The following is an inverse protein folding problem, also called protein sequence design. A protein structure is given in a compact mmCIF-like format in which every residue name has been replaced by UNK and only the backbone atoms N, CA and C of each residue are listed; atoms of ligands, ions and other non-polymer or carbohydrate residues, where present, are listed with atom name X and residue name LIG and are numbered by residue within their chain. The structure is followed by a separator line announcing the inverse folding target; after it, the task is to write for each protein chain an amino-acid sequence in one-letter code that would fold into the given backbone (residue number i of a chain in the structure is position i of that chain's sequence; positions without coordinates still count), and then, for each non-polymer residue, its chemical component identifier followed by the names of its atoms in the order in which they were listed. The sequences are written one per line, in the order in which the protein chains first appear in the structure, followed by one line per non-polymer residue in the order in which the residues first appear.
data_IF_610529996198
#
_entry.id   IF_610529996198
#
_cell.length_a   1.000
_cell.length_b   1.000
_cell.length_c   1.000
_cell.angle_alpha   90.00
_cell.angle_beta   90.00
_cell.angle_gamma   90.00
#
_symmetry.space_group_name_H-M   'P 1'
#
loop_
_entity.id
_entity.type
_entity.pdbx_description
1 polymer ?
#
# COMPACT_ATOMS: atom_id res chain seq x y z
N UNK A 1 28.03 -4.83 20.88
CA UNK A 1 27.32 -4.48 22.38
C UNK A 1 26.39 -5.80 23.18
N UNK A 2 26.81 -6.38 24.44
CA UNK A 2 25.98 -6.97 24.84
C UNK A 2 24.45 -7.30 24.98
N UNK A 3 23.67 -8.03 24.94
CA UNK A 3 21.95 -8.29 25.16
C UNK A 3 22.08 -7.49 26.66
N UNK A 4 22.77 -8.11 27.63
CA UNK A 4 22.52 -7.42 28.83
C UNK A 4 22.98 -5.69 28.66
N UNK A 5 23.19 -4.91 27.95
CA UNK A 5 23.15 -3.58 28.42
C UNK A 5 21.74 -3.12 27.40
N UNK A 6 20.48 -3.18 26.98
CA UNK A 6 19.45 -3.65 26.70
C UNK A 6 18.55 -4.11 27.58
N UNK A 7 18.97 -4.93 28.92
CA UNK A 7 17.69 -5.10 29.69
C UNK A 7 17.34 -4.53 30.80
N UNK A 8 15.87 -3.95 30.71
CA UNK A 8 15.34 -3.36 31.84
C UNK A 8 15.80 -3.97 33.61
N UNK A 9 15.81 -3.32 34.07
CA UNK A 9 15.66 -3.80 35.60
C UNK A 9 14.64 -5.22 36.01
N UNK A 10 13.77 -5.08 35.51
CA UNK A 10 12.45 -6.46 35.78
C UNK A 10 12.87 -7.61 34.87
N UNK A 11 13.46 -7.04 33.57
CA UNK A 11 14.25 -8.67 33.36
C UNK A 11 14.81 -9.29 33.90
N UNK A 12 16.22 -8.24 33.99
CA UNK A 12 17.24 -8.88 35.20
C UNK A 12 16.76 -9.46 36.80
N UNK A 13 15.86 -8.96 37.00
CA UNK A 13 15.07 -9.51 38.29
C UNK A 13 14.52 -11.15 37.99
N UNK A 14 13.59 -10.84 36.74
CA UNK A 14 12.67 -12.68 36.80
C UNK A 14 14.13 -13.20 35.98
N UNK A 15 15.16 -12.76 35.32
CA UNK A 15 16.43 -13.80 34.66
C UNK A 15 17.17 -14.68 36.10
N UNK A 16 17.22 -13.70 36.91
CA UNK A 16 17.79 -14.21 38.34
C UNK A 16 16.50 -14.87 39.17
N UNK A 17 15.16 -14.81 39.29
CA UNK A 17 14.55 -15.83 39.29
C UNK A 17 14.61 -17.00 39.08
N UNK A 18 14.64 -17.09 37.32
CA UNK A 18 14.57 -18.57 36.66
C UNK A 18 15.97 -19.01 37.26
N UNK A 19 16.99 -18.84 37.74
CA UNK A 19 18.32 -19.40 38.23
C UNK A 19 18.62 -19.57 39.64
N UNK A 20 17.18 -19.56 40.36
CA UNK A 20 17.16 -19.17 41.25
C UNK A 20 18.31 -18.65 42.33
N UNK A 21 18.68 -17.58 41.75
CA UNK A 21 19.15 -16.10 42.25
C UNK A 21 18.38 -15.23 42.73
N UNK A 22 18.68 -15.05 44.10
CA UNK A 22 17.76 -13.89 44.29
C UNK A 22 18.74 -12.58 45.07
N UNK A 23 17.39 -11.54 43.91
CA UNK A 23 18.16 -10.06 43.77
C UNK A 23 17.07 -9.28 44.62
N UNK A 24 18.05 -8.83 45.75
CA UNK A 24 17.14 -7.62 46.16
C UNK A 24 16.80 -6.39 45.34
N UNK A 25 15.50 -6.29 45.78
CA UNK A 25 14.54 -5.15 44.88
C UNK A 25 15.06 -3.74 44.95
N UNK A 26 16.06 -3.50 45.42
CA UNK A 26 16.81 -1.97 45.74
C UNK A 26 18.51 -2.44 45.30
N UNK A 27 18.44 -3.48 44.67
CA UNK A 27 19.63 -3.64 43.74
C UNK A 27 19.58 -3.23 42.69
N UNK A 28 20.69 -2.06 41.96
CA UNK A 28 21.44 -1.37 41.07
C UNK A 28 20.74 -2.61 39.72
N UNK A 29 20.80 -1.72 38.31
CA UNK A 29 20.85 -2.69 36.99
C UNK A 29 22.00 -3.39 37.18
N UNK A 30 23.44 -2.49 37.48
CA UNK A 30 24.65 -3.10 37.04
C UNK A 30 24.95 -3.74 38.10
N UNK A 31 24.87 -3.88 39.33
CA UNK A 31 25.06 -4.97 40.53
C UNK A 31 24.18 -6.18 39.80
N UNK A 32 23.07 -6.17 39.72
CA UNK A 32 22.09 -7.26 39.50
C UNK A 32 22.68 -8.36 37.88
N UNK A 33 23.12 -7.37 37.23
CA UNK A 33 24.34 -7.88 35.76
C UNK A 33 25.17 -8.39 36.20
N UNK A 34 26.25 -8.18 37.37
CA UNK A 34 27.74 -8.50 37.66
C UNK A 34 26.78 -9.88 38.64
N UNK A 35 26.19 -9.30 39.33
CA UNK A 35 25.84 -11.22 40.17
C UNK A 35 25.02 -12.14 38.85
N UNK A 36 24.89 -12.00 37.84
CA UNK A 36 24.20 -12.94 36.81
C UNK A 36 25.25 -13.48 36.22
N UNK A 37 26.40 -12.24 35.94
CA UNK A 37 27.81 -12.58 34.99
C UNK A 37 28.08 -13.87 35.94
N UNK A 38 28.77 -13.56 36.97
CA UNK A 38 29.41 -14.61 38.18
C UNK A 38 28.77 -15.51 38.70
N UNK A 39 27.22 -15.86 38.04
CA UNK A 39 26.89 -17.11 38.26
C UNK A 39 27.04 -18.07 37.54
N UNK A 40 27.34 -19.83 37.85
CA UNK A 40 27.60 -20.53 37.36
C UNK A 40 26.40 -21.50 37.79
N UNK A 41 25.30 -21.90 36.45
CA UNK A 41 24.84 -23.09 36.86
C UNK A 41 24.46 -24.16 36.00
N UNK A 42 24.37 -25.81 36.70
CA UNK A 42 24.80 -26.87 35.80
C UNK A 42 23.55 -27.36 35.18
N UNK A 43 22.19 -26.34 35.63
CA UNK A 43 20.91 -26.19 34.32
C UNK A 43 20.69 -25.61 33.56
N UNK A 44 22.22 -24.39 33.10
CA UNK A 44 21.80 -23.66 31.87
C UNK A 44 22.29 -24.29 30.81
N UNK A 45 21.62 -24.34 30.09
CA UNK A 45 21.87 -25.01 28.50
C UNK A 45 22.82 -23.77 27.83
N UNK A 46 23.83 -23.73 27.54
CA UNK A 46 25.04 -22.72 26.85
C UNK A 46 24.15 -22.09 25.56
N UNK A 47 22.78 -21.15 25.60
CA UNK A 47 22.71 -21.02 24.51
C UNK A 47 23.60 -19.88 23.89
N UNK A 48 23.86 -20.04 22.94
CA UNK A 48 24.60 -19.03 21.88
C UNK A 48 23.65 -18.24 20.90
N UNK A 49 23.39 -16.87 21.16
CA UNK A 49 22.60 -16.47 20.65
C UNK A 49 23.10 -16.15 18.86
N UNK A 50 23.09 -17.07 17.71
CA UNK A 50 23.63 -16.60 16.65
C UNK A 50 23.10 -15.04 15.40
N UNK A 51 22.09 -14.95 16.48
CA UNK A 51 21.34 -13.62 15.88
C UNK A 51 21.97 -11.91 16.64
N UNK A 52 22.47 -11.88 15.98
CA UNK A 52 22.46 -10.04 16.35
C UNK A 52 21.50 -9.20 16.91
N UNK A 53 21.05 -8.50 17.56
CA UNK A 53 19.99 -7.20 18.03
C UNK A 53 19.79 -6.47 16.69
N UNK A 54 18.19 -7.08 16.27
CA UNK A 54 17.93 -5.80 15.37
C UNK A 54 17.92 -4.65 15.91
N UNK A 55 18.21 -3.90 15.58
CA UNK A 55 18.14 -2.21 16.39
C UNK A 55 16.53 -1.61 15.78
N UNK A 56 15.36 -1.52 16.59
CA UNK A 56 14.37 -1.05 16.20
C UNK A 56 14.78 -0.04 15.56
N UNK A 57 13.76 -0.08 14.29
CA UNK A 57 13.77 1.09 13.62
C UNK A 57 12.82 1.88 14.26
N UNK A 58 13.28 2.84 13.86
CA UNK A 58 12.38 3.66 14.95
C UNK A 58 10.81 4.06 13.86
N UNK A 59 10.19 3.13 13.71
CA UNK A 59 8.93 3.55 13.80
C UNK A 59 8.58 4.73 14.09
N UNK A 60 8.17 5.69 13.41
CA UNK A 60 7.13 6.92 13.71
C UNK A 60 5.88 6.29 14.16
N UNK A 61 5.58 6.48 15.20
CA UNK A 61 4.01 6.33 15.43
C UNK A 61 3.41 7.45 15.27
N UNK A 62 2.24 7.05 14.42
CA UNK A 62 1.36 8.11 13.67
C UNK A 62 0.46 8.21 15.09
N UNK A 63 0.32 9.23 15.60
CA UNK A 63 -0.82 10.20 16.29
C UNK A 63 -2.10 10.34 15.40
N UNK A 64 -2.55 9.02 15.71
CA UNK A 64 -3.98 9.03 15.14
C UNK A 64 -4.95 9.40 16.20
N UNK A 65 -5.86 10.27 15.80
CA UNK A 65 -7.14 10.90 15.99
C UNK A 65 -7.86 9.93 17.17
N UNK A 66 -8.22 11.38 18.16
CA UNK A 66 -9.18 10.88 19.72
C UNK A 66 -10.61 10.03 18.75
N UNK A 67 -10.97 8.98 18.95
CA UNK A 67 -11.89 8.69 18.99
C UNK A 67 -12.52 7.79 19.94
N UNK A 68 -12.95 8.08 21.37
CA UNK A 68 -13.63 7.64 22.28
C UNK A 68 -14.79 7.44 22.50
N UNK A 69 -15.46 6.52 22.27
CA UNK A 69 -17.12 5.83 22.58
C UNK A 69 -17.63 4.43 22.03
N UNK A 70 -16.45 3.87 22.30
CA UNK A 70 -16.47 2.75 22.38
C UNK A 70 -16.42 1.66 23.24
N UNK A 71 -16.62 0.28 24.10
CA UNK A 71 -16.47 -0.38 24.58
C UNK A 71 -15.22 -1.26 24.75
N UNK A 72 -14.34 -0.72 25.36
CA UNK A 72 -13.08 -1.59 25.17
C UNK A 72 -13.36 -3.12 26.45
N UNK A 73 -14.33 -4.12 26.09
CA UNK A 73 -14.51 -5.60 26.55
C UNK A 73 -13.39 -6.11 24.90
N UNK A 74 -12.37 -6.44 25.74
CA UNK A 74 -11.36 -7.03 25.03
C UNK A 74 -12.35 -8.91 24.94
N UNK A 75 -13.14 -8.70 23.82
CA UNK A 75 -13.33 -10.45 23.63
C UNK A 75 -12.40 -11.33 24.10
N UNK A 76 -12.51 -12.17 24.97
CA UNK A 76 -11.86 -13.32 25.51
C UNK A 76 -11.45 -14.07 24.75
N UNK A 77 -10.01 -13.91 24.24
CA UNK A 77 -9.18 -14.74 23.14
C UNK A 77 -9.63 -16.01 23.37
N UNK A 78 -10.79 -16.92 22.82
CA UNK A 78 -10.27 -18.12 23.38
C UNK A 78 -8.92 -18.92 22.61
N UNK A 79 -7.91 -19.18 23.55
CA UNK A 79 -6.93 -19.48 23.54
C UNK A 79 -7.50 -21.21 22.73
N UNK A 80 -7.14 -20.67 21.17
CA UNK A 80 -7.42 -22.50 20.98
C UNK A 80 -6.34 -22.86 21.70
N UNK A 81 -6.82 -24.68 22.10
CA UNK A 81 -6.39 -25.77 22.51
C UNK A 81 -4.87 -25.71 21.55
N UNK A 82 -3.83 -26.07 21.70
CA UNK A 82 -2.74 -25.85 20.93
C UNK A 82 -3.03 -27.40 19.83
N UNK A 83 -2.70 -27.01 18.75
CA UNK A 83 -3.05 -28.20 17.75
C UNK A 83 -2.73 -29.53 18.03
N UNK A 84 -2.87 -30.82 17.78
CA UNK A 84 -2.62 -31.89 18.38
C UNK A 84 -1.19 -32.29 17.87
N UNK A 85 -0.38 -32.51 18.61
CA UNK A 85 1.49 -32.75 17.97
C UNK A 85 1.10 -33.80 17.09
N UNK A 86 1.20 -33.39 15.90
CA UNK A 86 1.47 -33.79 15.06
C UNK A 86 2.47 -34.42 14.98
N UNK A 87 2.49 -35.82 14.22
CA UNK A 87 3.13 -36.88 14.40
C UNK A 87 4.36 -36.46 13.23
N UNK A 88 4.78 -35.25 12.98
CA UNK A 88 5.37 -35.20 11.74
C UNK A 88 7.13 -35.08 12.23
N UNK A 89 7.83 -36.15 11.74
CA UNK A 89 8.85 -36.44 11.68
C UNK A 89 9.72 -35.28 11.51
N UNK A 90 10.21 -35.05 11.97
CA UNK A 90 11.60 -33.41 12.00
C UNK A 90 12.85 -34.55 12.17
N UNK A 91 13.62 -33.81 11.44
CA UNK A 91 13.13 -32.83 10.26
C UNK A 91 12.27 -33.65 9.59
N UNK A 92 11.62 -32.99 8.70
CA UNK A 92 10.90 -33.43 7.41
C UNK A 92 11.34 -33.95 6.24
N UNK A 93 11.08 -34.95 5.96
CA UNK A 93 12.13 -35.66 4.80
C UNK A 93 12.03 -34.89 3.21
N UNK A 94 13.16 -34.82 3.29
CA UNK A 94 13.41 -34.13 1.52
C UNK A 94 12.27 -33.90 0.61
N UNK A 95 12.20 -32.95 -0.20
CA UNK A 95 11.05 -32.68 -1.28
C UNK A 95 11.60 -33.66 -2.29
N UNK A 96 10.47 -34.19 -2.94
CA UNK A 96 11.53 -35.35 -3.85
C UNK A 96 11.41 -34.48 -5.83
N UNK A 97 12.23 -35.09 -5.98
CA UNK A 97 12.60 -34.67 -7.18
C UNK A 97 11.73 -33.88 -8.17
N UNK A 98 10.84 -34.84 -8.44
CA UNK A 98 9.74 -34.95 -8.91
C UNK A 98 8.96 -33.40 -8.21
N UNK A 99 8.68 -33.02 -7.29
CA UNK A 99 8.04 -32.23 -6.85
C UNK A 99 8.52 -30.86 -6.63
N UNK A 100 9.80 -30.80 -6.72
CA UNK A 100 11.21 -29.81 -6.97
C UNK A 100 10.28 -29.19 -8.66
N UNK A 101 10.61 -30.17 -9.47
CA UNK A 101 10.10 -29.58 -10.57
C UNK A 101 8.81 -29.46 -11.24
N UNK A 102 7.68 -29.85 -10.71
CA UNK A 102 6.42 -29.65 -10.29
C UNK A 102 6.65 -28.00 -9.69
N UNK A 103 6.99 -27.73 -8.95
CA UNK A 103 7.34 -26.52 -7.88
C UNK A 103 7.70 -24.92 -8.84
N UNK A 104 8.80 -26.01 -9.46
CA UNK A 104 9.60 -24.63 -10.79
C UNK A 104 8.60 -24.87 -11.93
N UNK A 105 7.98 -25.65 -12.53
CA UNK A 105 6.73 -25.69 -13.56
C UNK A 105 5.87 -24.38 -13.20
N UNK A 106 5.22 -24.20 -11.74
CA UNK A 106 4.03 -24.11 -11.51
C UNK A 106 4.46 -22.46 -10.85
N UNK A 107 5.74 -22.54 -10.66
CA UNK A 107 6.20 -20.78 -10.32
C UNK A 107 7.03 -20.03 -11.46
N UNK A 108 7.32 -21.23 -12.98
CA UNK A 108 7.40 -20.54 -14.42
C UNK A 108 5.89 -20.27 -15.07
N UNK A 109 4.68 -20.66 -14.71
CA UNK A 109 4.02 -20.71 -15.46
C UNK A 109 3.02 -19.48 -14.54
N UNK A 110 3.30 -19.44 -13.27
CA UNK A 110 2.85 -18.12 -11.96
C UNK A 110 3.32 -16.52 -12.56
N UNK A 111 4.40 -16.37 -13.36
CA UNK A 111 5.64 -15.53 -13.87
C UNK A 111 5.48 -15.73 -14.99
N UNK A 112 4.65 -15.77 -15.81
CA UNK A 112 4.08 -15.65 -17.29
C UNK A 112 3.73 -14.41 -17.48
N UNK A 113 4.11 -13.37 -18.29
CA UNK A 113 3.80 -11.74 -18.52
C UNK A 113 1.81 -11.68 -18.35
N UNK A 114 1.40 -12.61 -19.07
CA UNK A 114 -0.28 -12.27 -19.05
C UNK A 114 -0.76 -12.77 -17.35
N UNK A 115 0.11 -13.17 -16.78
CA UNK A 115 -0.23 -13.27 -15.22
C UNK A 115 -0.30 -11.74 -14.59
N UNK A 116 0.69 -11.07 -14.99
CA UNK A 116 0.88 -9.84 -14.36
C UNK A 116 0.73 -8.25 -15.57
N UNK A 117 0.60 -8.56 -16.71
CA UNK A 117 -0.04 -7.76 -17.96
C UNK A 117 -0.95 -7.33 -17.87
N UNK A 118 -0.93 -5.55 -17.18
CA UNK A 118 -2.14 -4.76 -17.23
C UNK A 118 -2.12 -4.09 -18.38
N UNK A 119 -3.54 -3.46 -18.97
CA UNK A 119 -4.16 -2.87 -19.84
C UNK A 119 -5.30 -1.76 -19.38
N UNK A 120 -5.54 -1.04 -20.09
CA UNK A 120 -6.26 -0.23 -19.60
C UNK A 120 -8.34 -0.48 -19.99
N UNK A 121 -8.94 -0.69 -19.12
CA UNK A 121 -10.16 -0.66 -19.43
C UNK A 121 -10.73 0.76 -19.75
N UNK A 122 -11.74 0.11 -21.40
CA UNK A 122 -12.10 1.45 -22.25
C UNK A 122 -13.27 2.13 -21.83
N UNK A 123 -14.03 1.52 -20.72
CA UNK A 123 -15.23 1.94 -20.37
C UNK A 123 -14.77 3.27 -18.79
N UNK A 124 -13.71 2.77 -18.05
CA UNK A 124 -13.66 3.23 -16.57
C UNK A 124 -11.41 3.97 -16.56
N UNK A 125 -10.98 3.33 -17.38
CA UNK A 125 -9.59 3.84 -17.84
C UNK A 125 -8.55 3.35 -17.16
N UNK A 126 -9.43 2.72 -15.89
CA UNK A 126 -8.48 1.57 -14.67
C UNK A 126 -7.64 0.44 -15.50
N UNK A 127 -6.07 0.71 -15.01
CA UNK A 127 -5.38 -0.70 -15.39
C UNK A 127 -6.04 -1.76 -14.42
N UNK A 128 -6.23 -2.45 -15.20
CA UNK A 128 -6.81 -3.92 -15.30
C UNK A 128 -5.80 -4.98 -15.34
N UNK A 129 -5.82 -6.30 -15.29
CA UNK A 129 -5.08 -7.64 -15.90
C UNK A 129 -5.48 -8.01 -16.61
N UNK A 130 -5.03 -7.94 -18.03
CA UNK A 130 -4.91 -8.77 -19.48
C UNK A 130 -6.52 -9.86 -18.94
N UNK A 131 -6.45 -11.33 -17.97
CA UNK A 131 -6.54 -11.86 -18.24
C UNK A 131 -8.44 -11.61 -17.03
N UNK A 132 -8.61 -10.32 -16.95
CA UNK A 132 -9.69 -10.05 -16.47
C UNK A 132 -10.01 -8.98 -17.21
N UNK A 133 -9.90 -8.81 -18.40
CA UNK A 133 -10.29 -7.87 -19.49
C UNK A 133 -10.80 -8.77 -20.80
N UNK A 134 -12.52 -8.17 -21.25
CA UNK A 134 -12.67 -8.56 -22.37
C UNK A 134 -12.61 -7.46 -23.59
N UNK A 135 -13.00 -8.51 -24.59
CA UNK A 135 -12.62 -7.28 -26.08
C UNK A 135 -14.19 -6.24 -25.83
N UNK A 136 -14.12 -5.46 -26.11
CA UNK A 136 -15.56 -4.45 -26.27
C UNK A 136 -16.30 -5.02 -27.05
N UNK A 137 -15.98 -5.65 -28.38
CA UNK A 137 -17.05 -6.16 -29.70
C UNK A 137 -17.37 -7.41 -28.81
N UNK A 138 -17.22 -8.53 -27.90
CA UNK A 138 -17.84 -9.32 -27.36
C UNK A 138 -18.81 -9.13 -26.14
N UNK A 139 -18.69 -7.83 -25.68
CA UNK A 139 -19.74 -7.70 -24.67
C UNK A 139 -21.05 -7.55 -25.19
N UNK A 140 -21.91 -8.40 -24.71
CA UNK A 140 -23.44 -8.23 -25.26
C UNK A 140 -24.26 -7.53 -24.27
N UNK A 141 -23.95 -6.66 -24.07
CA UNK A 141 -24.07 -5.71 -23.25
C UNK A 141 -24.55 -4.37 -23.41
N UNK A 142 -25.71 -3.46 -23.32
CA UNK A 142 -25.71 -2.12 -23.93
C UNK A 142 -24.57 -1.14 -23.52
N UNK A 143 -23.88 -0.46 -23.91
CA UNK A 143 -23.20 0.90 -23.83
C UNK A 143 -24.54 2.14 -23.51
N UNK A 144 -25.88 2.04 -23.74
CA UNK A 144 -26.50 3.30 -23.21
C UNK A 144 -26.32 4.11 -21.78
N UNK A 145 -26.02 3.12 -21.16
CA UNK A 145 -25.75 3.82 -19.83
C UNK A 145 -24.46 4.80 -19.47
N UNK A 146 -23.38 4.55 -20.56
CA UNK A 146 -22.45 5.60 -20.96
C UNK A 146 -22.79 6.68 -21.62
N UNK A 147 -24.22 7.07 -22.33
CA UNK A 147 -24.35 8.31 -22.87
C UNK A 147 -24.38 9.55 -21.66
N UNK A 148 -23.48 10.46 -21.97
CA UNK A 148 -23.68 11.67 -20.91
C UNK A 148 -23.89 12.79 -22.32
N UNK A 149 -24.91 13.58 -22.37
CA UNK A 149 -24.48 14.77 -23.38
C UNK A 149 -23.79 15.93 -23.41
N UNK A 150 -22.91 16.38 -23.77
CA UNK A 150 -22.29 17.35 -22.90
C UNK A 150 -21.00 17.35 -21.93
N UNK A 151 -21.26 16.02 -21.80
CA UNK A 151 -19.31 15.64 -21.21
C UNK A 151 -18.46 16.25 -21.83
N UNK A 152 -18.38 14.88 -22.47
CA UNK A 152 -17.17 14.71 -23.50
C UNK A 152 -17.10 15.89 -24.56
N UNK A 153 -15.99 17.33 -24.41
CA UNK A 153 -15.90 17.96 -25.23
C UNK A 153 -14.92 18.01 -26.50
N UNK A 154 -15.16 18.45 -27.65
CA UNK A 154 -14.11 18.16 -28.60
C UNK A 154 -13.44 19.40 -28.59
N UNK A 155 -12.12 18.78 -29.01
CA UNK A 155 -10.87 20.21 -29.41
C UNK A 155 -11.35 21.05 -30.55
N UNK A 156 -10.93 22.35 -29.96
CA UNK A 156 -11.17 23.34 -31.26
C UNK A 156 -10.31 23.68 -32.15
N UNK A 157 -10.09 23.47 -33.29
CA UNK A 157 -8.81 24.19 -33.87
C UNK A 157 -9.01 25.49 -34.05
N UNK A 158 -10.16 26.11 -34.05
CA UNK A 158 -10.44 27.63 -34.60
C UNK A 158 -11.11 28.23 -33.58
N UNK A 159 -10.90 29.57 -33.02
CA UNK A 159 -11.49 30.49 -32.14
C UNK A 159 -12.89 30.72 -32.28
N UNK A 160 -13.37 30.61 -33.48
CA UNK A 160 -15.07 30.87 -34.06
C UNK A 160 -15.52 29.65 -34.40
N UNK A 161 -15.17 28.46 -34.29
CA UNK A 161 -15.70 27.29 -34.25
C UNK A 161 -16.78 26.95 -33.23
N UNK A 162 -17.85 26.99 -33.26
CA UNK A 162 -18.95 26.14 -32.18
C UNK A 162 -18.23 25.43 -30.80
N UNK A 163 -18.65 25.61 -29.75
CA UNK A 163 -18.50 24.45 -28.94
C UNK A 163 -18.99 23.30 -29.67
N UNK A 164 -18.77 21.88 -29.68
CA UNK A 164 -18.93 20.61 -29.59
C UNK A 164 -19.00 19.74 -28.88
N UNK A 165 -19.46 18.81 -28.79
CA UNK A 165 -19.59 17.43 -27.82
C UNK A 165 -19.37 16.26 -28.60
N UNK A 166 -18.72 15.09 -28.59
CA UNK A 166 -18.67 13.31 -28.82
C UNK A 166 -19.84 13.09 -28.83
N UNK A 167 -20.86 12.69 -29.69
CA UNK A 167 -22.20 12.09 -29.80
C UNK A 167 -21.74 10.70 -29.34
N UNK A 168 -22.60 9.74 -28.60
CA UNK A 168 -22.04 8.29 -28.34
C UNK A 168 -21.72 7.88 -26.72
N UNK A 169 -21.32 6.87 -26.50
CA UNK A 169 -21.10 6.37 -25.52
C UNK A 169 -19.55 6.99 -25.30
N UNK A 170 -19.15 7.37 -24.04
CA UNK A 170 -17.78 7.86 -23.53
C UNK A 170 -17.18 6.41 -22.99
N UNK A 171 -16.36 6.34 -24.19
CA UNK A 171 -15.41 5.15 -24.11
C UNK A 171 -14.14 6.01 -24.75
N UNK A 172 -12.87 5.79 -24.20
CA UNK A 172 -11.82 5.69 -24.87
C UNK A 172 -11.58 4.50 -26.06
N UNK A 173 -11.53 5.44 -27.42
CA UNK A 173 -11.30 4.89 -28.33
C UNK A 173 -9.87 4.33 -28.71
N UNK A 174 -8.79 4.08 -28.02
CA UNK A 174 -7.33 4.13 -27.93
C UNK A 174 -7.59 2.73 -27.44
N UNK A 175 -8.55 2.04 -26.26
CA UNK A 175 -8.92 1.04 -25.92
C UNK A 175 -9.89 0.16 -26.01
N UNK A 176 -9.35 -1.33 -26.42
CA UNK A 176 -10.23 -2.10 -27.59
C UNK A 176 -10.81 -3.14 -25.81
N UNK A 177 -10.66 -3.09 -24.95
CA UNK A 177 -10.74 -4.13 -23.96
C UNK A 177 -11.84 -3.53 -22.52
N UNK A 178 -12.78 -4.39 -21.84
CA UNK A 178 -13.28 -3.51 -20.85
C UNK A 178 -12.79 -4.75 -19.54
N UNK A 179 -12.94 -3.93 -18.37
CA UNK A 179 -12.91 -5.19 -17.20
C UNK A 179 -14.36 -5.84 -16.84
N UNK A 180 -13.89 -6.85 -15.91
CA UNK A 180 -15.05 -7.88 -15.40
C UNK A 180 -15.79 -6.42 -14.71
N UNK A 181 -15.74 -5.64 -13.92
CA UNK A 181 -16.20 -4.58 -13.20
C UNK A 181 -17.26 -3.67 -13.63
N UNK A 182 -17.00 -3.33 -14.67
CA UNK A 182 -17.54 -2.69 -15.90
C UNK A 182 -18.54 -3.29 -16.29
N UNK A 183 -18.52 -4.48 -17.04
CA UNK A 183 -19.52 -5.14 -17.79
C UNK A 183 -20.75 -5.88 -16.68
N UNK A 184 -20.02 -6.22 -15.18
CA UNK A 184 -21.39 -6.92 -14.39
C UNK A 184 -22.22 -5.51 -14.22
N UNK A 185 -21.83 -4.01 -14.08
CA UNK A 185 -22.62 -3.08 -14.19
C UNK A 185 -23.06 -2.68 -15.45
N UNK A 186 -22.60 -2.57 -16.85
CA UNK A 186 -23.47 -2.61 -18.00
C UNK A 186 -24.57 -3.52 -18.26
N UNK A 187 -23.84 -4.47 -17.57
CA UNK A 187 -25.25 -5.87 -17.79
C UNK A 187 -26.03 -6.00 -17.16
N UNK A 188 -26.67 -4.79 -15.88
CA UNK A 188 -27.26 -4.63 -15.15
C UNK A 188 -27.88 -2.85 -15.97
N UNK A 189 -27.85 -2.46 -16.87
CA UNK A 189 -28.13 -0.71 -17.17
C UNK A 189 -27.53 -0.26 -16.30
N UNK A 190 -26.55 -0.41 -15.46
CA UNK A 190 -25.68 1.02 -14.62
C UNK A 190 -24.59 1.09 -15.15
N UNK A 191 -24.96 2.49 -14.74
CA UNK A 191 -23.15 3.16 -15.74
C UNK A 191 -22.39 2.56 -14.01
N UNK A 192 -21.12 2.56 -14.92
CA UNK A 192 -20.15 2.38 -13.32
C UNK A 192 -19.42 3.35 -12.64
N UNK A 193 -19.48 3.31 -11.23
CA UNK A 193 -18.92 4.49 -10.49
C UNK A 193 -17.57 5.23 -11.11
N UNK A 194 -16.39 4.24 -11.51
CA UNK A 194 -15.25 5.42 -12.23
C UNK A 194 -15.82 4.99 -13.79
N UNK A 195 -16.81 5.13 -14.13
CA UNK A 195 -16.75 4.93 -16.10
C UNK A 195 -16.36 6.90 -16.25
N UNK A 196 -15.68 6.56 -17.25
CA UNK A 196 -15.48 8.07 -18.03
C UNK A 196 -16.60 8.87 -18.35
N UNK A 197 -17.56 8.22 -18.16
CA UNK A 197 -18.67 9.25 -18.60
C UNK A 197 -19.41 9.93 -17.31
N UNK A 198 -18.79 9.66 -16.66
CA UNK A 198 -18.51 10.18 -15.06
C UNK A 198 -17.97 11.67 -14.73
N UNK A 199 -17.56 12.15 -15.78
CA UNK A 199 -16.37 13.34 -16.01
C UNK A 199 -15.42 13.29 -15.51
N UNK A 200 -15.00 11.62 -15.52
CA UNK A 200 -13.57 11.08 -16.02
C UNK A 200 -13.07 11.30 -17.14
N UNK A 201 -13.29 11.58 -18.33
CA UNK A 201 -13.00 10.95 -19.39
C UNK A 201 -12.28 13.13 -19.73
N UNK A 202 -11.53 13.28 -20.17
CA UNK A 202 -10.15 14.22 -20.39
C UNK A 202 -10.38 14.52 -22.34
N UNK A 203 -10.31 13.31 -22.58
CA UNK A 203 -9.97 13.17 -23.78
C UNK A 203 -8.67 12.96 -24.30
N UNK A 204 -8.07 12.40 -25.64
CA UNK A 204 -6.96 12.15 -26.13
C UNK A 204 -5.85 13.67 -25.43
N UNK A 205 -4.84 14.14 -24.55
CA UNK A 205 -4.22 14.70 -24.76
C UNK A 205 -3.25 15.49 -26.07
N UNK A 206 -3.72 16.81 -26.48
CA UNK A 206 -3.27 17.01 -27.46
C UNK A 206 -2.04 17.58 -27.30
N UNK A 207 -0.87 17.20 -28.49
CA UNK A 207 -0.22 17.52 -28.95
C UNK A 207 0.60 18.35 -28.16
N UNK A 208 -0.04 19.89 -28.65
CA UNK A 208 0.49 20.87 -27.80
C UNK A 208 0.29 20.94 -26.34
N UNK A 209 -0.11 20.02 -25.48
CA UNK A 209 -0.45 19.89 -24.07
C UNK A 209 0.67 18.36 -23.73
N UNK A 210 1.59 18.47 -24.48
CA UNK A 210 2.27 16.52 -24.07
C UNK A 210 3.49 17.50 -23.75
N UNK A 211 4.01 18.73 -24.32
CA UNK A 211 5.41 19.07 -23.94
C UNK A 211 5.48 19.93 -23.24
N UNK A 212 4.61 20.37 -22.11
CA UNK A 212 4.48 21.56 -21.23
C UNK A 212 6.07 21.20 -20.00
N UNK A 213 6.50 22.19 -19.97
CA UNK A 213 7.28 22.58 -18.73
C UNK A 213 6.33 22.68 -17.24
N UNK A 214 6.86 22.21 -16.48
CA UNK A 214 6.48 22.29 -15.04
C UNK A 214 5.39 23.48 -14.83
N UNK A 215 5.76 24.94 -15.35
CA UNK A 215 5.59 26.43 -15.05
C UNK A 215 4.00 26.41 -15.82
N UNK A 216 4.22 26.04 -17.01
CA UNK A 216 2.73 25.99 -18.05
C UNK A 216 1.89 25.00 -17.83
N UNK A 217 2.25 23.65 -17.32
CA UNK A 217 1.43 22.79 -16.54
C UNK A 217 0.55 23.27 -15.75
N UNK A 218 1.48 24.27 -14.54
CA UNK A 218 0.67 24.74 -13.55
C UNK A 218 -0.18 25.83 -14.10
N UNK A 219 0.14 26.77 -15.09
CA UNK A 219 -0.73 27.96 -15.88
C UNK A 219 -2.23 27.33 -16.29
N UNK A 220 -2.15 25.97 -17.30
CA UNK A 220 -3.29 25.27 -17.52
C UNK A 220 -3.96 24.68 -16.61
N UNK A 221 -3.67 24.14 -15.84
CA UNK A 221 -4.36 23.21 -14.42
C UNK A 221 -5.46 24.03 -13.67
N UNK A 222 -6.87 23.19 -14.16
CA UNK A 222 -7.79 23.42 -13.66
C UNK A 222 -8.20 24.08 -12.15
N UNK A 223 -6.99 22.57 -10.96
CA UNK A 223 -7.18 22.62 -9.74
C UNK A 223 -5.39 22.56 -9.63
N UNK A 224 -5.65 23.54 -8.61
CA UNK A 224 -4.03 23.31 -8.06
C UNK A 224 -3.60 22.82 -6.97
N UNK A 225 -3.09 22.54 -6.52
CA UNK A 225 -2.41 21.89 -5.20
C UNK A 225 -1.41 22.38 -5.22
N UNK A 226 -1.90 23.38 -3.93
CA UNK A 226 -0.49 24.17 -3.51
C UNK A 226 0.51 23.36 -2.57
N UNK A 227 1.59 23.00 -3.09
CA UNK A 227 2.67 21.81 -2.77
C UNK A 227 3.86 23.13 -2.83
N UNK A 228 4.07 23.27 -1.29
CA UNK A 228 4.83 24.15 -0.59
C UNK A 228 6.70 22.95 -0.69
N UNK A 229 7.25 23.56 -1.52
CA UNK A 229 8.74 22.82 -1.52
C UNK A 229 9.81 23.35 -0.72
N UNK A 230 10.45 23.42 0.55
CA UNK A 230 11.18 23.62 1.38
C UNK A 230 12.51 23.03 0.98
N UNK A 231 13.37 24.27 0.46
CA UNK A 231 14.90 23.43 0.37
C UNK A 231 15.17 23.78 1.40
N UNK A 232 15.90 22.85 2.30
CA UNK A 232 17.01 22.62 3.53
C UNK A 232 18.59 22.54 3.62
N UNK A 233 18.97 23.59 3.66
CA UNK A 233 20.74 23.66 3.55
C UNK A 233 21.18 22.95 4.70
N UNK A 234 20.85 22.39 5.37
CA UNK A 234 21.40 21.83 6.84
C UNK A 234 20.36 21.71 7.79
N UNK A 235 20.81 20.03 8.22
CA UNK A 235 19.96 19.41 8.89
C UNK A 235 20.39 19.12 10.48
N UNK A 236 19.88 20.48 11.48
CA UNK A 236 20.61 20.50 12.67
C UNK A 236 18.80 19.85 13.48
N UNK A 237 19.14 19.26 14.84
CA UNK A 237 18.37 18.81 15.62
C UNK A 237 16.41 19.24 15.75
N UNK A 238 16.88 20.52 15.09
CA UNK A 238 14.84 20.61 15.18
C UNK A 238 15.00 21.50 13.21
N UNK A 239 13.55 21.34 12.54
CA UNK A 239 14.03 22.00 11.28
C UNK A 239 12.89 22.89 11.46
N UNK A 240 13.24 24.16 11.49
CA UNK A 240 12.70 25.45 11.10
C UNK A 240 12.81 26.14 9.53
N UNK A 241 11.91 25.91 9.31
CA UNK A 241 11.87 27.25 7.63
C UNK A 241 10.33 27.56 8.12
N UNK A 242 10.85 29.02 7.50
CA UNK A 242 9.78 30.22 6.71
C UNK A 242 9.09 30.09 5.60
N UNK A 243 7.66 29.25 5.63
CA UNK A 243 7.43 29.37 4.20
C UNK A 243 6.31 30.71 4.43
N UNK A 244 6.93 31.61 2.20
CA UNK A 244 5.45 32.65 2.47
C UNK A 244 5.14 31.92 1.48
N UNK A 245 3.91 31.90 1.38
CA UNK A 245 2.98 31.33 0.10
C UNK A 245 1.88 32.34 -0.04
N UNK A 246 1.74 32.75 -1.03
CA UNK A 246 0.80 33.61 -2.12
C UNK A 246 -0.21 32.88 -2.52
N UNK A 247 -0.92 33.63 -2.18
CA UNK A 247 -2.83 33.11 -2.02
C UNK A 247 -3.09 33.20 -4.38
N UNK A 248 -2.72 31.75 -4.94
CA UNK A 248 -3.24 31.42 -5.98
C UNK A 248 -4.62 31.68 -6.51
N UNK A 249 -4.79 32.75 -7.09
CA UNK A 249 -5.79 32.83 -8.08
C UNK A 249 -6.73 31.90 -9.01
N UNK A 250 -7.08 30.95 -8.35
CA UNK A 250 -7.77 29.81 -8.67
C UNK A 250 -8.73 29.52 -8.05
N UNK A 251 -9.84 29.38 -8.98
CA UNK A 251 -11.31 28.77 -8.37
C UNK A 251 -11.40 27.48 -7.39
N UNK A 252 -11.91 27.97 -6.33
CA UNK A 252 -12.12 27.00 -5.47
C UNK A 252 -13.10 25.49 -6.16
N UNK A 253 -12.53 24.49 -6.34
CA UNK A 253 -13.44 23.73 -6.58
C UNK A 253 -13.33 22.92 -5.52
N UNK A 254 -14.56 22.36 -5.29
CA UNK A 254 -14.45 21.71 -3.49
C UNK A 254 -15.67 20.47 -3.93
#
# INVERSE_FOLDING_TARGET
MSIAAKANKSAVILFASLHGVTIHPRTTKADGLAILASHACTSCPVYHAVFGPVQPSKSRARKDAKESGLSTAIPDVQTDPPPPASSHRYPPEPISDADKLMLVREFCDDLKPVCFEEAGCAVCGLLTKVTELTPLDSIGCSLDPLLEPGLARLERSDPNSPVSYQSGPIVDPSLNAVCSYCISALSRDRRPVNALANGLWVGAVPEALACLTYAEQCLVARVRTNRCVVRVSSGHSKMTANAISFACPTVKVY
#
